data_IF_788953516073
#
_entry.id   IF_788953516073
#
_cell.length_a   1.000
_cell.length_b   1.000
_cell.length_c   1.000
_cell.angle_alpha   90.00
_cell.angle_beta   90.00
_cell.angle_gamma   90.00
#
_symmetry.space_group_name_H-M   'P 1'
#
loop_
_entity.id
_entity.type
_entity.pdbx_description
1 polymer ?
#
# COMPACT_ATOMS: atom_id res chain seq x y z
N UNK A 1 -6.85 12.79 -0.01
CA UNK A 1 -5.37 12.05 0.91
C UNK A 1 -5.27 11.88 2.12
N UNK A 2 -5.14 10.69 2.26
CA UNK A 2 -4.68 10.25 3.73
C UNK A 2 -3.77 9.21 3.76
N UNK A 3 -3.41 9.29 4.95
CA UNK A 3 -2.19 8.09 5.33
C UNK A 3 -2.79 7.19 6.53
N UNK A 4 -2.14 5.88 5.64
CA UNK A 4 -2.64 4.78 6.83
C UNK A 4 -1.35 3.70 6.97
N UNK A 5 -1.39 3.36 8.74
CA UNK A 5 -0.69 2.80 8.74
C UNK A 5 -0.80 1.40 8.49
N UNK A 6 0.48 0.70 7.98
CA UNK A 6 0.96 -0.59 7.76
C UNK A 6 1.29 -1.61 8.75
N UNK A 7 1.18 -2.60 8.74
CA UNK A 7 2.09 -3.73 9.74
C UNK A 7 3.22 -3.78 8.82
N UNK A 8 4.36 -3.52 10.30
CA UNK A 8 6.14 -3.87 9.51
C UNK A 8 6.48 -4.78 8.34
N UNK A 9 6.86 -4.39 7.67
CA UNK A 9 7.26 -4.67 5.70
C UNK A 9 8.36 -3.85 5.30
N UNK A 10 9.13 -3.85 4.42
CA UNK A 10 10.37 -3.79 3.89
C UNK A 10 9.04 -2.61 2.97
N UNK A 11 9.25 -1.11 3.00
CA UNK A 11 8.65 -0.73 2.31
C UNK A 11 8.86 -0.40 0.56
N UNK A 12 10.93 -0.57 0.07
CA UNK A 12 10.95 -0.73 -0.85
C UNK A 12 10.13 -1.99 -1.77
N UNK A 13 10.67 -2.97 -1.20
CA UNK A 13 10.27 -4.46 -1.73
C UNK A 13 8.85 -4.09 -2.01
N UNK A 14 7.59 -3.66 -0.97
CA UNK A 14 6.55 -3.45 -1.18
C UNK A 14 6.26 -2.73 -2.58
N UNK A 15 6.63 -1.47 -2.71
CA UNK A 15 6.89 -0.91 -3.41
C UNK A 15 7.07 -1.18 -4.92
N UNK A 16 7.86 -1.79 -4.79
CA UNK A 16 8.64 -2.92 -5.97
C UNK A 16 7.28 -4.43 -6.68
N UNK A 17 6.97 -5.32 -5.85
CA UNK A 17 6.02 -5.63 -5.88
C UNK A 17 4.51 -5.16 -6.56
N UNK A 18 3.80 -4.03 -5.66
CA UNK A 18 3.06 -3.40 -6.24
C UNK A 18 2.96 -3.20 -7.50
N UNK A 19 3.88 -2.42 -7.93
CA UNK A 19 3.93 -1.87 -9.32
C UNK A 19 4.29 -2.80 -10.11
N UNK A 20 4.91 -3.92 -9.99
CA UNK A 20 5.72 -5.23 -11.05
C UNK A 20 4.28 -6.33 -11.06
N UNK A 21 3.49 -6.75 -9.81
CA UNK A 21 2.63 -7.53 -10.12
C UNK A 21 1.27 -7.25 -9.75
N UNK A 22 0.90 -6.04 -9.99
CA UNK A 22 -0.13 -5.54 -9.61
C UNK A 22 -1.12 -4.21 -10.11
N UNK A 23 0.59 -3.44 -10.97
CA UNK A 23 0.32 -2.25 -11.71
C UNK A 23 0.33 -0.79 -10.63
N UNK A 24 0.25 -1.11 -9.50
CA UNK A 24 -0.10 -0.04 -8.47
C UNK A 24 1.01 0.84 -7.60
N UNK A 25 0.96 1.91 -8.10
CA UNK A 25 1.90 2.96 -7.81
C UNK A 25 1.20 4.00 -6.86
N UNK A 26 2.02 3.81 -5.64
CA UNK A 26 1.42 4.52 -4.60
C UNK A 26 2.83 4.42 -3.26
N UNK A 27 3.15 6.10 -2.77
CA UNK A 27 4.17 6.56 -1.63
C UNK A 27 3.91 5.46 -0.56
N UNK A 28 5.13 4.03 0.10
CA UNK A 28 5.15 3.73 0.86
C UNK A 28 6.21 4.22 1.72
N UNK A 29 5.71 5.37 2.81
CA UNK A 29 6.89 5.90 3.71
C UNK A 29 7.03 4.95 4.98
N UNK A 30 8.50 5.32 5.19
CA UNK A 30 8.47 5.15 6.53
C UNK A 30 8.50 6.33 7.64
N UNK A 31 8.30 6.51 9.13
CA UNK A 31 8.06 7.24 9.86
C UNK A 31 8.11 6.83 10.97
N UNK A 32 9.29 7.30 12.02
CA UNK A 32 9.30 7.20 13.51
C UNK A 32 9.63 5.68 13.30
N UNK A 33 10.23 4.58 12.70
CA UNK A 33 10.33 3.80 12.51
C UNK A 33 8.76 2.61 11.96
N UNK A 34 8.00 3.24 11.89
CA UNK A 34 6.66 2.77 11.37
C UNK A 34 6.58 2.86 9.71
N UNK A 35 5.68 1.63 9.17
CA UNK A 35 5.47 1.89 7.28
C UNK A 35 3.85 2.08 7.57
N UNK A 36 3.60 3.49 6.79
CA UNK A 36 2.57 3.64 5.93
C UNK A 36 2.49 3.77 4.40
N UNK A 37 1.27 3.71 4.18
CA UNK A 37 0.98 3.79 2.62
C UNK A 37 0.29 5.64 2.70
N UNK A 38 0.27 6.13 1.85
CA UNK A 38 0.13 7.28 1.44
C UNK A 38 -1.07 7.47 0.29
N UNK A 39 -2.22 7.58 0.23
CA UNK A 39 -3.49 7.05 -0.98
C UNK A 39 -3.70 8.41 -1.16
N UNK A 40 -3.72 9.04 -2.18
CA UNK A 40 -4.18 10.21 -2.88
C UNK A 40 -5.11 9.67 -4.06
N UNK A 41 -6.74 10.00 -3.29
CA UNK A 41 -7.55 8.97 -4.92
C UNK A 41 -8.00 10.64 -5.13
N UNK A 42 -8.12 11.18 -6.51
CA UNK A 42 -8.83 12.04 -7.23
C UNK A 42 -9.62 11.99 -8.40
N UNK A 43 -10.41 12.77 -9.06
CA UNK A 43 -10.78 12.40 -10.48
C UNK A 43 -10.04 11.90 -11.56
N UNK A 44 -9.39 11.70 -11.69
CA UNK A 44 -8.13 10.51 -12.54
C UNK A 44 -8.49 9.38 -12.07
N UNK A 45 -8.67 8.68 -11.04
CA UNK A 45 -9.22 7.63 -10.27
C UNK A 45 -10.56 6.74 -10.16
N UNK A 46 -10.58 5.67 -10.42
CA UNK A 46 -11.38 4.87 -11.01
C UNK A 46 -11.53 3.65 -9.40
N UNK A 47 -13.10 3.77 -9.04
CA UNK A 47 -12.99 2.42 -8.22
C UNK A 47 -12.45 1.51 -8.14
N UNK A 48 -12.08 0.60 -9.57
CA UNK A 48 -11.11 -0.43 -9.74
C UNK A 48 -9.75 -0.14 -9.66
N UNK A 49 -8.71 0.84 -9.40
CA UNK A 49 -8.08 1.17 -9.02
C UNK A 49 -7.67 0.99 -7.33
N UNK A 50 -8.90 1.70 -6.86
CA UNK A 50 -8.70 1.56 -5.06
C UNK A 50 -8.73 0.22 -4.61
N UNK A 51 -9.65 -1.05 -5.91
CA UNK A 51 -9.90 -2.19 -5.26
C UNK A 51 -8.83 -3.24 -5.53
N UNK A 52 -7.78 -2.76 -6.85
CA UNK A 52 -6.60 -3.00 -7.15
C UNK A 52 -5.76 -2.40 -5.88
N UNK A 53 -5.28 -1.61 -5.42
CA UNK A 53 -4.75 -1.36 -3.98
C UNK A 53 -5.12 -2.26 -3.06
N UNK A 54 -6.18 -2.41 -2.30
CA UNK A 54 -6.75 -3.40 -1.45
C UNK A 54 -6.04 -4.45 -2.01
N UNK A 55 -6.48 -5.23 -2.82
CA UNK A 55 -6.00 -6.60 -3.12
C UNK A 55 -4.96 -6.84 -3.08
N UNK A 56 -3.85 -6.05 -3.62
CA UNK A 56 -2.79 -6.09 -3.78
C UNK A 56 -2.07 -5.78 -2.61
N UNK A 57 -2.42 -5.04 -1.75
CA UNK A 57 -1.96 -5.03 -0.33
C UNK A 57 -2.65 -6.49 1.00
N UNK A 58 -3.43 -6.71 0.91
CA UNK A 58 -4.02 -7.84 1.38
C UNK A 58 -3.16 -9.18 0.99
N UNK A 59 -2.67 -9.52 -0.42
CA UNK A 59 -1.82 -10.30 -0.69
C UNK A 59 -0.63 -10.63 -0.32
N UNK A 60 -0.17 -9.16 -0.50
CA UNK A 60 1.36 -8.63 -0.01
C UNK A 60 2.35 -8.12 1.25
N UNK A 61 0.87 -7.97 2.47
CA UNK A 61 1.14 -8.16 3.74
C UNK A 61 1.02 -8.85 4.71
N UNK A 62 1.40 -9.72 5.71
CA UNK A 62 1.23 -10.06 6.61
C UNK A 62 0.08 -9.69 7.12
N UNK A 63 -0.58 -11.19 7.65
CA UNK A 63 -2.13 -10.60 8.45
C UNK A 63 -1.50 -10.14 9.40
N UNK A 64 -3.08 -8.66 9.92
CA UNK A 64 -2.51 -7.88 11.51
C UNK A 64 -2.91 -8.72 12.61
N UNK A 65 -3.38 -9.97 12.36
CA UNK A 65 -3.34 -10.79 13.64
C UNK A 65 -1.93 -11.56 14.65
N UNK A 66 -1.62 -11.33 13.82
CA UNK A 66 0.01 -11.92 14.48
C UNK A 66 0.69 -10.51 14.98
N UNK A 67 -0.10 -10.12 16.17
CA UNK A 67 0.67 -9.64 17.91
C UNK A 67 -0.27 -9.76 18.90
#
# INVERSE_FOLDING_TARGET
>A
MATIPLPACDAGELKRRLYDEYRVEVPIIEWGGRQFVRVSVQGYNTREDVAALVRALENLLPDKSAV
#
